data_IF_754177580986
#
_entry.id   IF_754177580986
#
_cell.length_a   1.000
_cell.length_b   1.000
_cell.length_c   1.000
_cell.angle_alpha   90.00
_cell.angle_beta   90.00
_cell.angle_gamma   90.00
#
_symmetry.space_group_name_H-M   'P 1'
#
loop_
_entity.id
_entity.type
_entity.pdbx_description
1 polymer ?
#
# COMPACT_ATOMS: atom_id res chain seq x y z
N UNK A 1 28.16 35.75 7.44
CA UNK A 1 28.25 37.08 6.87
C UNK A 1 29.99 37.66 6.86
N UNK A 2 30.95 37.41 7.51
CA UNK A 2 31.88 38.13 7.60
C UNK A 2 32.57 37.57 6.54
N UNK A 3 33.13 36.30 6.18
CA UNK A 3 33.82 35.55 5.42
C UNK A 3 33.46 36.00 4.02
N UNK A 4 32.08 35.81 4.16
CA UNK A 4 31.21 36.44 2.49
C UNK A 4 31.48 37.70 1.69
N UNK A 5 31.74 38.46 3.32
CA UNK A 5 32.39 40.50 3.05
C UNK A 5 34.07 40.52 2.62
N UNK A 6 34.73 39.36 3.00
CA UNK A 6 36.09 39.41 2.71
C UNK A 6 36.26 38.86 1.44
N UNK A 7 35.41 37.96 0.90
CA UNK A 7 35.45 37.03 -0.67
C UNK A 7 35.10 38.24 -1.92
N UNK A 8 34.22 39.36 -1.02
CA UNK A 8 33.37 40.26 -2.01
C UNK A 8 34.80 41.03 -2.04
N UNK A 9 35.37 41.67 -1.50
CA UNK A 9 36.34 42.66 -1.56
C UNK A 9 37.99 42.33 -1.52
N UNK A 10 38.46 40.84 -1.74
CA UNK A 10 39.22 40.44 -1.87
C UNK A 10 40.29 41.65 -3.12
N UNK A 11 40.01 41.51 -3.96
CA UNK A 11 40.28 42.72 -5.13
C UNK A 11 40.82 44.00 -4.69
N UNK A 12 39.88 44.72 -2.90
CA UNK A 12 39.78 45.92 -2.79
C UNK A 12 40.77 46.32 -1.64
N UNK A 13 40.44 45.36 -1.20
CA UNK A 13 41.41 45.22 0.42
C UNK A 13 42.25 43.76 0.64
N UNK A 14 43.26 44.68 1.71
CA UNK A 14 44.19 43.03 1.87
C UNK A 14 43.44 42.37 2.88
N UNK A 15 42.79 40.83 2.69
CA UNK A 15 42.92 40.02 3.87
C UNK A 15 42.73 40.33 5.08
N UNK A 16 44.51 40.41 5.19
CA UNK A 16 44.83 41.23 6.39
C UNK A 16 44.23 41.98 7.51
N UNK A 17 44.38 43.26 6.16
CA UNK A 17 43.49 44.44 6.92
C UNK A 17 42.22 43.87 7.41
N UNK A 18 40.82 43.31 5.97
CA UNK A 18 39.58 43.09 6.05
C UNK A 18 39.83 42.06 7.62
N UNK A 19 40.64 41.11 7.68
CA UNK A 19 40.19 40.33 8.66
C UNK A 19 40.71 40.66 10.42
N UNK A 20 41.54 42.09 10.20
CA UNK A 20 41.61 42.91 11.56
C UNK A 20 40.68 43.89 12.10
N UNK A 21 40.17 44.41 10.96
CA UNK A 21 38.51 45.44 10.99
C UNK A 21 37.34 44.90 11.41
N UNK A 22 37.32 43.85 10.98
CA UNK A 22 36.20 42.07 11.26
C UNK A 22 36.31 41.31 12.29
N UNK A 23 37.46 41.56 13.56
CA UNK A 23 37.94 40.71 14.00
C UNK A 23 37.48 39.30 13.92
N UNK A 24 38.23 38.57 12.93
CA UNK A 24 37.93 37.46 12.78
C UNK A 24 39.69 37.25 12.39
N UNK A 25 39.91 35.58 12.74
CA UNK A 25 41.22 34.85 12.52
C UNK A 25 41.58 34.60 10.98
N UNK A 26 42.74 35.15 10.41
CA UNK A 26 43.37 34.48 8.99
C UNK A 26 42.83 33.44 8.97
N UNK A 27 43.48 32.27 9.59
CA UNK A 27 43.16 30.82 9.83
C UNK A 27 41.81 30.54 9.34
N UNK A 28 40.86 31.28 10.04
CA UNK A 28 39.39 31.01 9.78
C UNK A 28 38.85 30.93 8.64
N UNK A 29 39.64 32.35 7.50
CA UNK A 29 38.82 32.77 6.67
C UNK A 29 39.96 31.41 5.54
N UNK A 30 40.80 31.12 5.77
CA UNK A 30 41.63 29.87 4.80
C UNK A 30 40.51 28.77 4.57
N UNK A 31 40.91 28.23 6.03
CA UNK A 31 39.85 27.04 6.47
C UNK A 31 38.64 27.34 6.45
N UNK A 32 37.94 28.77 5.79
CA UNK A 32 36.46 28.65 5.57
C UNK A 32 36.76 28.26 3.81
N UNK A 33 37.98 29.04 3.32
CA UNK A 33 37.96 29.09 1.72
C UNK A 33 37.87 27.50 1.20
N UNK A 34 38.69 26.80 1.92
CA UNK A 34 39.09 25.10 1.63
C UNK A 34 37.81 24.43 2.04
N UNK A 35 36.93 25.05 2.82
CA UNK A 35 36.29 24.15 3.32
C UNK A 35 34.55 24.08 2.59
N UNK A 36 34.85 25.39 1.49
CA UNK A 36 33.71 25.69 0.49
C UNK A 36 33.83 24.68 -0.71
N UNK A 37 35.41 24.05 -0.75
CA UNK A 37 35.25 23.31 -1.93
C UNK A 37 34.92 22.35 -1.86
N UNK A 38 35.23 22.01 -0.85
CA UNK A 38 34.97 20.49 0.00
C UNK A 38 33.31 20.06 0.31
N UNK A 39 32.89 18.93 -0.15
CA UNK A 39 31.84 18.17 0.04
C UNK A 39 31.63 17.77 1.54
N UNK A 40 31.22 17.62 2.66
CA UNK A 40 31.77 17.25 4.02
C UNK A 40 31.14 15.78 4.20
N UNK A 41 31.92 14.94 4.66
CA UNK A 41 31.53 13.26 4.78
C UNK A 41 29.69 13.13 4.92
N UNK A 42 29.26 14.06 5.59
CA UNK A 42 27.65 14.32 6.26
C UNK A 42 27.25 14.82 4.46
N UNK A 43 27.46 15.69 3.98
CA UNK A 43 26.85 15.88 2.58
C UNK A 43 27.10 14.76 1.74
N UNK A 44 28.24 14.35 1.45
CA UNK A 44 28.19 13.53 0.87
C UNK A 44 27.28 11.95 1.12
N UNK A 45 27.21 11.74 2.34
CA UNK A 45 26.36 10.29 2.84
C UNK A 45 25.08 11.06 2.32
N UNK A 46 24.51 12.08 2.69
CA UNK A 46 23.23 13.22 2.18
C UNK A 46 22.39 13.02 0.98
N UNK A 47 23.51 13.19 -0.05
CA UNK A 47 23.39 13.05 -1.31
C UNK A 47 23.60 11.49 -2.11
N UNK A 48 24.39 10.51 -1.58
CA UNK A 48 24.23 9.11 -1.84
C UNK A 48 22.49 8.72 -1.21
N UNK A 49 22.09 8.75 0.01
CA UNK A 49 20.71 8.47 0.72
C UNK A 49 19.67 9.17 -0.38
N UNK A 50 19.75 10.45 -0.72
CA UNK A 50 18.92 11.24 -1.25
C UNK A 50 19.01 10.29 -2.41
N UNK A 51 19.80 9.98 -3.39
CA UNK A 51 19.85 9.40 -4.84
C UNK A 51 19.23 7.65 -4.48
N UNK A 52 19.57 7.05 -3.61
CA UNK A 52 19.14 5.67 -3.17
C UNK A 52 17.48 6.10 -2.94
N UNK A 53 17.03 6.79 -2.25
CA UNK A 53 15.48 6.71 -1.80
C UNK A 53 14.91 7.25 -2.78
N UNK A 54 15.41 8.52 -3.60
CA UNK A 54 14.69 8.78 -4.38
C UNK A 54 14.23 6.89 -6.05
N UNK A 55 15.75 6.51 -6.17
CA UNK A 55 15.59 5.67 -7.35
C UNK A 55 14.39 4.27 -6.59
N UNK A 56 14.13 3.81 -5.19
CA UNK A 56 13.06 2.85 -4.38
C UNK A 56 11.40 4.22 -4.62
N UNK A 57 11.90 5.27 -4.73
CA UNK A 57 10.41 5.72 -4.38
C UNK A 57 9.97 6.04 -5.61
N UNK A 58 10.85 5.73 -7.15
CA UNK A 58 10.12 6.09 -8.26
C UNK A 58 9.90 4.57 -8.93
N UNK A 59 10.97 3.89 -8.18
CA UNK A 59 10.48 2.32 -8.56
C UNK A 59 9.41 1.74 -7.84
N UNK A 60 8.82 2.10 -6.77
CA UNK A 60 8.05 2.02 -5.86
C UNK A 60 6.49 2.42 -6.85
N UNK A 61 6.41 3.35 -8.00
CA UNK A 61 5.59 4.08 -8.09
C UNK A 61 4.89 4.86 -7.66
N UNK A 62 5.72 5.76 -6.84
CA UNK A 62 5.04 6.95 -5.32
C UNK A 62 4.18 5.94 -4.35
N UNK A 63 4.40 4.91 -4.44
CA UNK A 63 2.83 4.38 -3.44
C UNK A 63 3.48 4.62 -1.79
N UNK A 64 4.71 4.28 -1.66
CA UNK A 64 5.69 3.52 -0.93
C UNK A 64 5.44 5.06 0.22
N UNK A 65 5.39 5.31 1.26
CA UNK A 65 5.73 6.20 2.54
C UNK A 65 7.23 5.42 3.49
N UNK A 66 7.86 6.61 4.12
CA UNK A 66 8.86 6.09 4.71
C UNK A 66 9.07 4.68 5.00
N UNK A 67 8.00 4.37 6.54
CA UNK A 67 8.16 2.75 6.38
C UNK A 67 8.52 1.99 5.73
N UNK A 68 7.57 1.85 4.17
CA UNK A 68 7.89 0.31 3.47
C UNK A 68 9.02 0.63 2.79
N UNK A 69 9.14 1.99 2.52
CA UNK A 69 10.45 2.82 1.86
C UNK A 69 11.96 1.92 2.55
N UNK A 70 11.69 2.24 3.66
CA UNK A 70 12.91 1.57 4.67
C UNK A 70 13.16 0.48 4.44
N UNK A 71 11.86 -0.87 4.29
CA UNK A 71 11.88 -2.31 4.64
C UNK A 71 12.25 -2.51 3.17
N UNK A 72 12.29 -1.71 2.10
CA UNK A 72 12.83 -2.34 0.70
C UNK A 72 14.24 -1.79 0.07
N UNK A 73 14.23 -0.73 1.02
CA UNK A 73 15.89 -0.10 0.83
C UNK A 73 16.64 -0.83 1.91
N UNK A 74 16.71 -1.76 3.04
CA UNK A 74 16.87 -2.83 4.07
C UNK A 74 16.77 -4.31 3.03
N UNK A 75 15.92 -4.62 2.43
CA UNK A 75 16.07 -5.52 1.23
C UNK A 75 17.00 -5.67 0.65
N UNK A 76 17.92 -4.34 0.20
CA UNK A 76 18.04 -4.45 -0.64
C UNK A 76 19.79 -3.91 -0.49
N UNK A 77 19.81 -4.41 1.50
CA UNK A 77 21.53 -3.84 1.78
C UNK A 77 21.87 -2.73 2.76
N UNK A 78 20.67 -1.66 1.92
CA UNK A 78 21.04 -0.37 2.72
C UNK A 78 20.59 0.09 4.64
N UNK A 79 21.14 0.28 5.28
CA UNK A 79 21.07 0.04 6.80
C UNK A 79 20.53 1.22 7.20
N UNK A 80 19.19 1.71 6.60
CA UNK A 80 18.89 2.95 6.77
C UNK A 80 17.88 2.96 7.84
N UNK A 81 17.29 3.94 8.39
CA UNK A 81 16.05 3.54 9.08
C UNK A 81 14.74 4.49 8.96
N UNK A 82 13.98 4.60 9.36
CA UNK A 82 12.73 5.19 9.35
C UNK A 82 12.95 6.85 9.05
N UNK A 83 13.21 7.29 10.02
CA UNK A 83 13.88 8.51 10.39
C UNK A 83 14.83 9.32 8.99
N UNK A 84 15.66 8.62 8.98
CA UNK A 84 16.79 8.82 7.30
C UNK A 84 15.81 8.78 6.35
N UNK A 85 15.41 7.80 6.14
CA UNK A 85 14.45 7.94 5.08
C UNK A 85 13.18 8.82 4.98
N UNK A 86 13.06 9.31 5.98
CA UNK A 86 11.34 10.60 6.39
C UNK A 86 12.16 11.41 5.85
N UNK A 87 13.28 11.88 6.35
CA UNK A 87 14.23 13.15 6.16
C UNK A 87 14.77 13.30 4.64
N UNK A 88 14.86 12.29 3.97
CA UNK A 88 15.10 12.15 2.19
C UNK A 88 14.05 12.57 1.54
N UNK A 89 12.67 12.04 1.79
CA UNK A 89 11.63 12.16 1.39
C UNK A 89 11.19 13.58 1.41
N UNK A 90 11.51 14.13 2.63
CA UNK A 90 10.96 15.48 2.75
C UNK A 90 11.81 16.82 2.50
N UNK A 91 13.27 16.26 2.09
CA UNK A 91 14.41 17.30 1.52
C UNK A 91 14.10 17.64 0.26
N UNK A 92 13.59 16.46 -0.50
CA UNK A 92 13.29 16.47 -1.84
C UNK A 92 11.84 16.79 -2.44
N UNK A 93 11.14 16.99 -1.17
CA UNK A 93 9.53 17.47 -1.57
C UNK A 93 8.77 15.94 -2.20
N UNK A 94 8.70 14.63 -2.01
CA UNK A 94 8.36 13.52 -2.09
C UNK A 94 7.55 13.21 -1.42
N UNK A 95 6.78 12.99 -1.98
CA UNK A 95 4.83 12.60 -0.98
C UNK A 95 4.72 11.40 -1.40
N UNK A 96 4.12 10.16 -0.94
CA UNK A 96 3.64 9.08 -1.19
C UNK A 96 2.21 9.48 -1.63
N UNK A 97 1.16 8.75 -2.70
CA UNK A 97 -0.13 8.55 -3.00
C UNK A 97 -0.86 8.88 -1.54
N UNK A 98 -1.69 9.90 -1.18
CA UNK A 98 -2.17 9.85 0.19
C UNK A 98 -3.86 9.94 -0.89
N UNK A 99 -4.38 9.02 0.44
CA UNK A 99 -6.10 9.31 0.43
C UNK A 99 -6.79 10.39 0.25
N UNK A 100 -8.03 10.71 -0.46
CA UNK A 100 -8.52 12.35 0.21
C UNK A 100 -9.43 11.46 1.48
N UNK A 101 -10.09 11.98 1.83
CA UNK A 101 -11.48 11.66 2.89
C UNK A 101 -12.37 11.03 2.24
N UNK A 102 -12.91 10.36 2.65
CA UNK A 102 -14.34 9.68 1.87
C UNK A 102 -14.88 8.55 2.92
N UNK A 103 -16.18 9.32 2.77
CA UNK A 103 -17.34 8.77 3.68
C UNK A 103 -18.29 8.36 3.11
N UNK A 104 -18.95 7.16 2.50
CA UNK A 104 -19.95 6.53 2.38
C UNK A 104 -20.71 5.46 2.84
N UNK A 105 -21.65 5.80 3.41
CA UNK A 105 -22.61 4.37 4.23
C UNK A 105 -23.78 4.23 3.55
N UNK A 106 -23.82 2.90 2.69
CA UNK A 106 -25.03 2.57 2.02
C UNK A 106 -25.41 1.67 2.58
N UNK A 107 -26.78 1.28 3.50
CA UNK A 107 -27.39 0.64 3.71
C UNK A 107 -28.30 -0.06 3.36
N UNK A 108 -28.61 -0.92 2.57
CA UNK A 108 -30.24 -1.63 1.80
C UNK A 108 -30.38 -2.33 2.87
N UNK A 109 -31.48 -2.15 3.39
CA UNK A 109 -32.15 -3.89 4.13
C UNK A 109 -32.36 -4.42 2.91
N UNK A 110 -32.49 -5.76 3.27
CA UNK A 110 -33.04 -7.07 2.70
C UNK A 110 -33.82 -8.18 3.42
N UNK A 111 -34.73 -8.72 3.31
CA UNK A 111 -35.42 -9.81 3.64
C UNK A 111 -35.01 -11.40 3.87
N UNK A 112 -33.31 -11.43 3.64
CA UNK A 112 -32.93 -12.61 3.22
C UNK A 112 -32.36 -13.23 4.33
N UNK A 113 -32.24 -14.60 4.15
CA UNK A 113 -31.40 -15.18 5.56
C UNK A 113 -29.92 -14.89 5.81
N UNK A 114 -29.37 -14.29 7.25
CA UNK A 114 -27.92 -14.01 7.08
C UNK A 114 -27.67 -15.13 8.14
N UNK A 115 -26.13 -15.34 7.90
CA UNK A 115 -25.06 -16.43 8.53
C UNK A 115 -24.94 -15.57 9.94
N UNK A 116 -24.75 -16.46 10.57
CA UNK A 116 -24.39 -16.37 12.04
C UNK A 116 -22.40 -15.47 11.78
N UNK A 117 -22.19 -14.52 12.56
CA UNK A 117 -20.62 -14.12 12.94
C UNK A 117 -20.02 -14.83 13.64
N UNK A 118 -18.67 -15.82 12.40
CA UNK A 118 -18.25 -16.68 12.88
C UNK A 118 -16.54 -15.85 13.10
N UNK A 119 -16.46 -14.78 12.86
CA UNK A 119 -15.59 -14.15 12.73
C UNK A 119 -15.05 -13.54 13.68
N UNK A 120 -16.07 -12.81 13.93
CA UNK A 120 -16.05 -11.98 15.49
C UNK A 120 -14.90 -11.09 15.76
N UNK A 121 -14.48 -10.58 14.92
CA UNK A 121 -13.15 -9.43 14.20
C UNK A 121 -11.96 -10.08 14.57
N UNK A 122 -11.70 -11.49 15.01
CA UNK A 122 -10.70 -12.38 14.76
C UNK A 122 -10.17 -12.49 13.70
N UNK A 123 -8.90 -11.27 13.13
CA UNK A 123 -8.51 -11.87 11.71
C UNK A 123 -6.84 -12.29 12.11
N UNK A 124 -6.72 -12.92 12.56
CA UNK A 124 -5.80 -13.75 12.91
C UNK A 124 -5.73 -14.93 12.62
N UNK A 125 -4.98 -15.76 11.56
CA UNK A 125 -5.21 -17.43 11.02
C UNK A 125 -3.65 -17.36 11.41
N UNK A 126 -3.51 -18.91 11.73
CA UNK A 126 -2.49 -19.79 11.88
C UNK A 126 -1.40 -20.38 10.93
N UNK A 127 -2.62 -20.57 9.57
CA UNK A 127 -1.99 -20.99 8.31
C UNK A 127 -3.16 -20.72 7.43
N UNK A 128 -2.83 -21.04 6.28
CA UNK A 128 -3.61 -20.74 5.18
C UNK A 128 -4.91 -21.34 5.13
N UNK A 129 -5.85 -20.77 4.32
CA UNK A 129 -7.05 -21.24 4.33
C UNK A 129 -8.29 -21.59 5.06
N UNK A 130 -8.07 -20.63 6.66
CA UNK A 130 -8.24 -21.09 7.57
C UNK A 130 -9.52 -19.82 7.52
N UNK A 131 -9.50 -18.60 7.17
CA UNK A 131 -10.60 -17.65 7.36
C UNK A 131 -10.50 -16.79 6.01
N UNK A 132 -11.23 -16.75 5.04
CA UNK A 132 -11.23 -15.57 3.68
C UNK A 132 -12.61 -14.70 3.85
N UNK A 133 -12.20 -13.59 4.05
CA UNK A 133 -13.10 -12.66 3.93
C UNK A 133 -13.54 -11.92 2.59
N UNK A 134 -14.34 -11.46 2.18
CA UNK A 134 -14.67 -10.98 0.74
C UNK A 134 -15.60 -10.19 0.72
N UNK A 135 -15.44 -9.50 0.19
CA UNK A 135 -16.73 -7.71 -0.26
C UNK A 135 -16.56 -7.50 -1.54
N UNK A 136 -17.57 -6.52 -1.75
CA UNK A 136 -17.37 -5.99 -3.08
C UNK A 136 -17.44 -4.82 -2.86
N UNK A 137 -16.68 -3.65 -3.99
CA UNK A 137 -16.52 -2.61 -4.25
C UNK A 137 -16.62 -2.06 -5.82
N UNK A 138 -16.77 -0.86 -5.91
CA UNK A 138 -17.09 -0.19 -7.18
C UNK A 138 -16.18 0.49 -7.59
N UNK A 139 -15.62 0.34 -9.10
CA UNK A 139 -14.63 1.37 -9.34
C UNK A 139 -15.65 2.50 -10.71
N UNK A 140 -15.37 3.22 -10.65
CA UNK A 140 -16.06 4.72 -11.90
C UNK A 140 -15.01 4.20 -13.22
N UNK A 141 -15.61 4.53 -14.31
CA UNK A 141 -15.11 4.50 -15.58
C UNK A 141 -16.56 5.85 -16.09
N UNK A 142 -15.33 5.97 -17.54
CA UNK A 142 -17.08 6.94 -18.30
C UNK A 142 -17.61 6.16 -18.74
N UNK A 143 -17.82 4.75 -19.10
CA UNK A 143 -18.58 3.82 -19.24
C UNK A 143 -19.36 3.33 -18.32
N UNK A 144 -19.48 3.72 -17.17
CA UNK A 144 -20.41 4.02 -16.13
C UNK A 144 -19.76 2.80 -15.01
N UNK A 145 -20.04 2.11 -14.41
CA UNK A 145 -19.85 1.44 -12.62
C UNK A 145 -19.31 0.08 -13.25
N UNK A 146 -17.55 -0.03 -12.75
CA UNK A 146 -17.58 -1.69 -12.70
C UNK A 146 -17.62 -1.88 -11.10
N UNK A 147 -17.66 -3.13 -10.83
CA UNK A 147 -17.71 -4.08 -9.44
C UNK A 147 -16.43 -4.83 -9.74
N UNK A 148 -16.23 -4.73 -8.63
CA UNK A 148 -15.28 -5.60 -7.90
C UNK A 148 -15.31 -6.79 -6.93
N UNK A 149 -15.05 -7.78 -6.66
CA UNK A 149 -15.59 -8.94 -5.79
C UNK A 149 -14.09 -9.26 -5.85
N UNK A 150 -13.99 -9.78 -4.44
CA UNK A 150 -12.37 -10.14 -4.33
C UNK A 150 -12.74 -11.23 -2.58
N UNK A 151 -11.91 -12.44 -2.97
CA UNK A 151 -11.48 -13.16 -1.52
C UNK A 151 -10.27 -13.08 -1.16
N UNK A 152 -10.07 -12.57 0.23
CA UNK A 152 -8.35 -12.70 0.72
C UNK A 152 -8.14 -13.70 1.92
N UNK A 153 -6.93 -14.53 1.44
CA UNK A 153 -6.65 -15.25 2.43
C UNK A 153 -6.09 -14.53 3.70
N UNK A 154 -6.81 -14.73 5.09
CA UNK A 154 -6.33 -14.00 6.50
C UNK A 154 -4.85 -13.76 6.74
N UNK A 155 -4.54 -15.09 6.86
CA UNK A 155 -3.04 -15.54 6.46
C UNK A 155 -2.00 -14.95 6.41
N UNK A 156 -2.06 -14.84 4.78
CA UNK A 156 -1.03 -14.36 3.92
C UNK A 156 -1.58 -12.38 3.75
N UNK A 157 -2.34 -12.35 4.07
CA UNK A 157 -3.14 -10.93 3.22
C UNK A 157 -3.52 -11.60 1.74
N UNK A 158 -3.34 -12.17 0.71
CA UNK A 158 -3.09 -12.79 -0.59
C UNK A 158 -4.66 -12.53 -1.12
N UNK A 159 -4.61 -11.89 -2.02
CA UNK A 159 -5.55 -11.62 -3.03
C UNK A 159 -6.11 -12.99 -3.17
N UNK A 160 -7.09 -14.21 -3.47
CA UNK A 160 -6.95 -15.32 -3.80
C UNK A 160 -7.98 -15.56 -5.00
N UNK A 161 -8.82 -14.78 -4.59
CA UNK A 161 -10.31 -14.67 -6.05
C UNK A 161 -10.61 -13.74 -5.89
N UNK A 162 -11.03 -12.92 -7.03
CA UNK A 162 -11.56 -12.07 -7.34
C UNK A 162 -11.86 -11.80 -8.77
N UNK A 163 -13.48 -10.87 -8.98
CA UNK A 163 -13.73 -10.93 -10.10
C UNK A 163 -14.72 -9.33 -11.11
N UNK A 164 -14.91 -8.99 -12.34
CA UNK A 164 -15.05 -8.05 -12.31
C UNK A 164 -16.38 -7.99 -13.39
N UNK A 165 -17.61 -7.20 -12.75
CA UNK A 165 -18.17 -7.11 -13.69
C UNK A 165 -18.95 -5.87 -13.98
N UNK A 166 -19.84 -5.07 -15.17
CA UNK A 166 -20.26 -4.04 -15.07
C UNK A 166 -22.04 -4.04 -14.36
N UNK A 167 -22.32 -5.15 -13.71
CA UNK A 167 -23.19 -5.54 -12.75
C UNK A 167 -23.44 -6.27 -11.62
N UNK A 168 -23.98 -5.40 -10.39
CA UNK A 168 -23.51 -6.01 -9.33
C UNK A 168 -24.48 -7.42 -9.18
N UNK A 169 -24.58 -8.41 -9.61
CA UNK A 169 -25.58 -9.81 -9.59
C UNK A 169 -24.73 -10.89 -8.41
N UNK A 170 -25.36 -12.04 -8.08
CA UNK A 170 -24.68 -12.85 -7.16
C UNK A 170 -23.77 -13.33 -8.21
N UNK A 171 -24.10 -13.52 -9.41
CA UNK A 171 -22.41 -14.37 -10.02
C UNK A 171 -21.47 -13.49 -9.56
N UNK A 172 -20.87 -12.26 -9.36
CA UNK A 172 -19.65 -11.70 -9.00
C UNK A 172 -19.16 -11.87 -8.43
N UNK A 173 -19.66 -12.31 -6.74
CA UNK A 173 -19.30 -13.08 -6.01
C UNK A 173 -18.62 -14.51 -6.05
N UNK A 174 -19.69 -15.13 -6.32
CA UNK A 174 -19.73 -16.77 -7.01
C UNK A 174 -18.14 -16.74 -8.03
N UNK A 175 -18.32 -15.71 -9.23
CA UNK A 175 -16.92 -16.22 -9.69
C UNK A 175 -16.01 -15.76 -8.73
N UNK A 176 -15.71 -15.08 -8.03
CA UNK A 176 -14.65 -14.90 -7.61
C UNK A 176 -14.19 -15.75 -6.39
N UNK A 177 -15.38 -16.45 -5.48
CA UNK A 177 -15.11 -17.37 -4.78
C UNK A 177 -14.86 -18.71 -5.51
N UNK A 178 -15.41 -18.55 -6.51
CA UNK A 178 -15.14 -20.19 -7.52
C UNK A 178 -13.03 -20.22 -7.97
N UNK A 179 -12.89 -18.80 -8.39
CA UNK A 179 -11.17 -18.64 -8.74
C UNK A 179 -10.53 -19.26 -7.29
N UNK A 180 -10.63 -18.38 -6.15
CA UNK A 180 -10.38 -18.77 -4.64
C UNK A 180 -10.35 -20.11 -4.65
N UNK A 181 -11.16 -20.98 -5.08
CA UNK A 181 -11.42 -22.48 -4.61
C UNK A 181 -10.25 -23.08 -5.73
N UNK A 182 -10.17 -22.61 -6.40
CA UNK A 182 -9.47 -23.19 -7.45
C UNK A 182 -7.88 -22.83 -7.25
N UNK A 183 -7.33 -21.50 -6.94
CA UNK A 183 -6.09 -21.52 -6.58
C UNK A 183 -5.55 -22.07 -5.66
N UNK A 184 -6.90 -22.45 -4.34
CA UNK A 184 -6.85 -23.15 -3.12
C UNK A 184 -6.29 -24.43 -3.10
N UNK A 185 -7.20 -25.00 -4.34
CA UNK A 185 -7.37 -26.69 -4.22
C UNK A 185 -8.51 -27.28 -3.62
N UNK A 186 -9.17 -26.37 -3.53
CA UNK A 186 -10.34 -26.82 -2.80
C UNK A 186 -10.41 -27.17 -1.59
N UNK A 187 -9.51 -26.31 -0.30
CA UNK A 187 -9.57 -26.52 0.93
C UNK A 187 -11.52 -26.82 1.64
N UNK A 188 -11.43 -27.29 2.65
CA UNK A 188 -12.67 -27.16 3.47
C UNK A 188 -12.77 -26.65 4.68
N UNK A 189 -13.84 -26.48 4.88
CA UNK A 189 -13.87 -25.51 6.87
C UNK A 189 -13.43 -24.16 6.57
N UNK A 190 -12.97 -23.99 5.79
CA UNK A 190 -12.51 -22.52 5.97
C UNK A 190 -13.80 -21.90 5.96
N UNK A 191 -13.66 -20.97 6.77
CA UNK A 191 -14.36 -19.80 7.34
C UNK A 191 -14.56 -18.79 6.14
N UNK A 192 -15.74 -18.64 5.01
CA UNK A 192 -15.98 -17.45 4.45
C UNK A 192 -16.74 -16.44 4.69
N UNK A 193 -15.78 -14.89 5.29
CA UNK A 193 -16.88 -14.08 5.56
C UNK A 193 -16.96 -12.81 5.22
N UNK A 194 -18.34 -12.30 5.28
CA UNK A 194 -18.78 -11.27 4.05
C UNK A 194 -19.51 -10.38 4.89
N UNK A 195 -19.93 -8.75 4.41
CA UNK A 195 -20.89 -8.48 4.38
C UNK A 195 -22.39 -9.01 4.67
N UNK A 196 -23.66 -8.45 4.73
CA UNK A 196 -24.41 -8.68 4.74
C UNK A 196 -25.65 -8.33 3.32
N UNK A 197 -24.57 -8.02 1.97
CA UNK A 197 -25.02 -7.85 0.80
C UNK A 197 -26.36 -8.83 0.94
N UNK A 198 -27.22 -8.48 -0.47
CA UNK A 198 -27.82 -9.38 -0.93
C UNK A 198 -27.60 -10.27 -2.33
N UNK A 199 -26.00 -9.87 -2.34
CA UNK A 199 -25.23 -11.05 -3.80
C UNK A 199 -24.89 -12.43 -3.10
N UNK A 200 -24.39 -11.91 -1.69
CA UNK A 200 -23.96 -12.87 -0.48
C UNK A 200 -24.94 -13.86 0.23
N UNK A 201 -26.18 -13.51 0.41
CA UNK A 201 -27.30 -13.91 0.96
C UNK A 201 -28.51 -14.89 -0.46
N UNK A 202 -27.41 -14.11 -1.68
CA UNK A 202 -28.34 -15.02 -2.92
C UNK A 202 -28.17 -16.40 -2.75
N UNK A 203 -29.19 -17.49 -2.87
CA UNK A 203 -29.39 -18.75 -3.02
C UNK A 203 -28.27 -19.32 -3.65
N UNK A 204 -27.56 -18.77 -4.85
CA UNK A 204 -26.58 -19.04 -5.73
C UNK A 204 -25.16 -19.24 -5.20
N UNK A 205 -24.72 -18.07 -4.46
CA UNK A 205 -23.99 -18.09 -3.10
C UNK A 205 -23.90 -19.17 -2.48
N UNK A 206 -24.77 -19.08 -1.27
CA UNK A 206 -25.19 -20.09 -0.30
C UNK A 206 -25.51 -21.85 -0.87
N UNK A 207 -25.36 -22.11 -1.86
CA UNK A 207 -25.46 -23.41 -2.40
C UNK A 207 -23.99 -23.51 -2.84
N UNK A 208 -23.34 -22.81 -3.37
CA UNK A 208 -21.74 -22.53 -3.78
C UNK A 208 -20.74 -22.78 -1.66
N UNK A 209 -20.96 -22.42 -1.45
CA UNK A 209 -20.43 -22.52 -0.23
C UNK A 209 -20.90 -24.24 0.72
N UNK A 210 -22.46 -23.95 0.71
CA UNK A 210 -22.49 -25.88 1.30
C UNK A 210 -21.62 -26.61 0.27
N UNK A 211 -22.14 -26.30 -1.27
CA UNK A 211 -21.40 -27.69 -2.52
C UNK A 211 -20.32 -28.00 -1.90
N UNK A 212 -18.87 -26.90 -1.33
CA UNK A 212 -17.89 -26.85 -0.92
C UNK A 212 -17.03 -27.05 0.32
N UNK A 213 -18.51 -27.26 0.94
CA UNK A 213 -18.17 -27.75 2.73
C UNK A 213 -17.42 -26.12 3.08
N UNK A 214 -18.01 -25.24 2.86
CA UNK A 214 -16.94 -23.58 3.51
C UNK A 214 -18.19 -23.55 4.66
N UNK A 215 -17.36 -22.47 5.49
CA UNK A 215 -18.84 -22.16 6.57
C UNK A 215 -18.79 -20.42 6.22
N UNK A 216 -20.27 -19.88 6.15
CA UNK A 216 -20.71 -18.91 5.58
C UNK A 216 -20.73 -18.34 7.16
N UNK A 217 -20.44 -17.06 6.84
CA UNK A 217 -20.19 -15.97 8.09
C UNK A 217 -20.22 -14.66 7.61
N UNK A 218 -20.87 -14.06 8.28
CA UNK A 218 -21.34 -12.60 8.13
C UNK A 218 -21.60 -11.51 8.85
N UNK A 219 -20.89 -10.24 8.86
CA UNK A 219 -20.78 -9.26 9.91
C UNK A 219 -22.24 -8.92 10.72
N UNK A 220 -21.76 -8.42 11.53
CA UNK A 220 -22.78 -7.55 12.52
C UNK A 220 -23.91 -6.68 12.25
N UNK A 221 -24.72 -6.62 12.47
CA UNK A 221 -25.57 -5.60 11.81
C UNK A 221 -25.07 -4.00 12.20
N UNK A 222 -24.60 -3.23 11.27
CA UNK A 222 -23.93 -1.86 11.50
C UNK A 222 -22.34 -2.22 12.71
N UNK A 223 -21.95 -3.26 12.46
CA UNK A 223 -20.93 -3.02 12.28
C UNK A 223 -19.79 -3.49 11.47
N UNK A 224 -19.41 -2.57 10.94
CA UNK A 224 -18.27 -1.96 9.52
C UNK A 224 -16.33 -2.36 9.70
N UNK A 225 -16.51 -2.60 11.07
CA UNK A 225 -14.81 -3.47 11.77
C UNK A 225 -14.91 -4.64 11.25
N UNK A 226 -16.21 -5.40 11.07
CA UNK A 226 -16.43 -7.23 10.78
C UNK A 226 -15.78 -7.39 9.57
N UNK A 227 -15.12 -6.28 8.84
CA UNK A 227 -14.79 -6.68 7.50
C UNK A 227 -13.13 -5.74 6.86
N UNK A 228 -12.72 -5.20 8.07
CA UNK A 228 -11.77 -4.25 7.93
C UNK A 228 -10.93 -4.46 7.42
N UNK A 229 -10.44 -6.09 7.08
CA UNK A 229 -9.34 -6.61 6.61
C UNK A 229 -9.23 -6.20 4.34
N UNK A 230 -10.39 -6.50 4.23
CA UNK A 230 -11.12 -6.35 2.82
C UNK A 230 -11.21 -4.68 2.68
N UNK A 231 -12.04 -4.13 3.42
CA UNK A 231 -11.56 -2.64 3.18
C UNK A 231 -10.07 -1.87 2.82
N UNK A 232 -9.00 -2.12 4.10
CA UNK A 232 -7.84 -1.90 4.00
C UNK A 232 -7.01 -2.56 2.46
N UNK A 233 -7.55 -3.61 1.99
CA UNK A 233 -7.38 -3.57 0.61
C UNK A 233 -7.94 -2.79 -0.27
N UNK A 234 -9.23 -2.14 -0.23
CA UNK A 234 -9.48 -1.94 -1.40
C UNK A 234 -9.28 -0.08 -1.21
N UNK A 235 -8.88 0.25 0.13
CA UNK A 235 -8.43 1.44 0.45
C UNK A 235 -7.23 1.79 -0.21
N UNK A 236 -6.23 0.60 -0.31
CA UNK A 236 -5.19 -0.06 -0.71
C UNK A 236 -5.00 0.57 -2.37
N UNK A 237 -5.91 -0.27 -2.75
CA UNK A 237 -6.25 -0.32 -4.30
C UNK A 237 -6.36 0.99 -5.07
N UNK A 238 -7.36 1.83 -4.29
CA UNK A 238 -8.23 2.99 -4.71
C UNK A 238 -6.83 4.16 -4.71
N UNK A 239 -5.96 4.05 -3.55
CA UNK A 239 -5.52 4.82 -3.51
C UNK A 239 -3.73 5.01 -4.45
N UNK A 240 -3.30 3.94 -4.21
CA UNK A 240 -2.22 3.49 -4.90
C UNK A 240 -2.30 3.29 -6.60
N UNK A 241 -3.62 2.90 -7.03
CA UNK A 241 -4.19 2.99 -8.32
C UNK A 241 -4.80 3.46 -9.58
N UNK A 242 -6.17 3.61 -8.08
CA UNK A 242 -7.33 4.39 -8.94
C UNK A 242 -7.27 6.05 -8.71
N UNK A 243 -7.11 6.63 -7.80
CA UNK A 243 -7.40 7.98 -7.57
C UNK A 243 -6.28 8.74 -8.29
N UNK A 244 -6.64 9.68 -8.94
CA UNK A 244 -6.00 10.53 -9.57
C UNK A 244 -5.88 10.26 -10.88
N UNK A 245 -5.72 9.02 -11.43
CA UNK A 245 -6.20 8.46 -12.63
C UNK A 245 -7.85 9.05 -13.12
N UNK A 246 -7.68 8.81 -14.35
CA UNK A 246 -9.05 8.97 -15.24
C UNK A 246 -8.91 7.76 -16.27
N UNK A 247 -10.29 7.01 -16.11
CA UNK A 247 -10.51 5.57 -16.80
C UNK A 247 -11.32 5.67 -17.89
N UNK A 248 -11.34 5.36 -19.00
CA UNK A 248 -12.10 5.80 -19.93
C UNK A 248 -13.33 4.92 -20.23
N UNK A 249 -12.63 3.73 -20.20
CA UNK A 249 -13.34 2.42 -20.44
C UNK A 249 -13.50 1.14 -19.30
N UNK A 250 -13.98 0.49 -19.25
CA UNK A 250 -14.16 -0.75 -18.23
C UNK A 250 -12.89 -1.89 -18.40
N UNK A 251 -12.67 -1.55 -19.98
CA UNK A 251 -11.57 -2.54 -20.43
C UNK A 251 -9.80 -1.95 -19.73
N UNK A 252 -9.33 -0.49 -19.91
CA UNK A 252 -8.79 -0.16 -18.89
C UNK A 252 -8.82 -0.65 -17.80
N UNK A 253 -10.08 0.01 -16.90
CA UNK A 253 -9.79 -0.66 -15.58
C UNK A 253 -9.49 -2.45 -14.78
N UNK A 254 -10.30 -2.65 -15.88
CA UNK A 254 -9.92 -4.19 -15.38
C UNK A 254 -8.78 -4.34 -15.84
N UNK A 255 -8.10 -4.41 -16.63
CA UNK A 255 -6.19 -4.22 -16.68
C UNK A 255 -5.64 -3.52 -16.36
N UNK A 256 -5.98 -2.71 -15.69
CA UNK A 256 -5.11 -2.00 -14.42
C UNK A 256 -5.64 -2.65 -13.06
N UNK A 257 -7.06 -3.44 -12.47
CA UNK A 257 -6.90 -3.79 -11.24
C UNK A 257 -6.19 -5.11 -11.37
N UNK A 258 -6.20 -5.88 -12.36
CA UNK A 258 -6.00 -7.08 -12.99
C UNK A 258 -4.02 -6.69 -12.66
N UNK A 259 -3.17 -5.97 -13.10
CA UNK A 259 -2.01 -5.59 -13.09
C UNK A 259 -1.29 -5.52 -11.65
N UNK A 260 -2.63 -4.54 -10.93
CA UNK A 260 -2.58 -4.44 -9.07
C UNK A 260 -2.26 -5.65 -8.33
N UNK A 261 -3.26 -6.49 -8.49
CA UNK A 261 -3.54 -7.61 -7.93
C UNK A 261 -2.43 -8.50 -8.11
N UNK A 262 -2.70 -9.36 -9.73
CA UNK A 262 -1.54 -10.24 -9.85
C UNK A 262 -0.43 -9.67 -9.90
N UNK A 263 0.49 -8.77 -10.18
CA UNK A 263 1.66 -8.33 -10.21
C UNK A 263 2.28 -7.25 -9.00
N UNK A 264 1.60 -6.21 -8.59
CA UNK A 264 2.06 -5.39 -7.77
C UNK A 264 1.46 -5.71 -6.09
N UNK A 265 0.18 -6.43 -5.58
CA UNK A 265 -0.36 -6.15 -4.53
C UNK A 265 0.00 -7.85 -4.34
N UNK A 266 -0.05 -9.05 -4.76
CA UNK A 266 0.31 -9.93 -4.35
C UNK A 266 2.04 -10.57 -4.48
N UNK A 267 2.51 -10.39 -5.46
CA UNK A 267 3.60 -10.73 -5.66
C UNK A 267 4.81 -9.61 -4.99
N UNK A 268 4.31 -8.26 -4.96
CA UNK A 268 5.88 -7.00 -4.65
C UNK A 268 5.16 -6.32 -3.02
N UNK A 269 4.11 -6.08 -3.36
CA UNK A 269 3.21 -4.92 -1.91
C UNK A 269 3.75 -5.70 -0.69
N UNK A 270 4.48 -4.86 -0.13
CA UNK A 270 5.28 -4.99 1.56
C UNK A 270 4.06 -4.70 2.24
N UNK A 271 3.95 -6.01 2.79
CA UNK A 271 2.38 -5.82 4.09
C UNK A 271 3.37 -5.54 5.48
N UNK A 272 2.75 -5.15 6.46
CA UNK A 272 3.08 -4.86 7.69
C UNK A 272 2.89 -6.00 8.31
N UNK A 273 1.52 -7.08 7.95
CA UNK A 273 1.29 -7.92 8.53
C UNK A 273 2.29 -8.82 8.83
N UNK A 274 2.59 -9.26 7.16
CA UNK A 274 3.48 -10.24 7.04
C UNK A 274 5.13 -9.99 7.10
N UNK A 275 5.42 -9.04 7.86
CA UNK A 275 6.45 -8.53 8.43
C UNK A 275 7.70 -8.03 7.42
N UNK A 276 6.83 -6.74 6.81
CA UNK A 276 7.31 -6.52 5.28
C UNK A 276 8.06 -6.68 4.29
N UNK A 277 7.46 -8.19 3.72
CA UNK A 277 7.09 -9.33 2.59
C UNK A 277 5.80 -9.00 1.76
N UNK A 278 5.97 -9.42 0.53
CA UNK A 278 5.01 -9.05 -0.08
C UNK A 278 3.61 -10.34 0.79
N UNK A 279 2.73 -10.98 0.01
CA UNK A 279 2.26 -11.58 0.32
C UNK A 279 2.71 -13.23 0.20
N UNK A 280 2.61 -13.57 -1.46
CA UNK A 280 3.37 -14.27 -1.86
C UNK A 280 5.24 -14.33 -1.17
N UNK A 281 5.30 -13.30 -1.06
CA UNK A 281 7.10 -14.07 -0.24
C UNK A 281 6.68 -14.32 1.12
N UNK A 282 5.91 -14.29 1.57
CA UNK A 282 5.39 -14.63 3.21
C UNK A 282 4.92 -15.74 3.02
N UNK A 283 4.01 -16.14 2.30
CA UNK A 283 3.68 -18.08 1.52
C UNK A 283 5.10 -18.68 1.60
N UNK A 284 5.48 -18.19 0.46
CA UNK A 284 6.45 -19.23 0.15
C UNK A 284 7.61 -18.93 1.07
N UNK A 285 7.91 -18.40 2.15
CA UNK A 285 9.02 -18.21 3.15
C UNK A 285 8.42 -19.51 4.18
N UNK A 286 6.85 -19.46 4.40
CA UNK A 286 6.24 -20.32 5.66
C UNK A 286 5.67 -21.61 5.05
N UNK A 287 5.77 -21.98 3.84
CA UNK A 287 5.03 -23.64 3.78
C UNK A 287 6.10 -24.03 3.03
N UNK A 288 7.25 -23.65 2.38
CA UNK A 288 8.74 -24.16 2.56
C UNK A 288 9.02 -24.86 3.85
#
# INVERSE_FOLDING_TARGET
MKYVFIEKHQAEFSIKAMCRVLRVARSGWYTWCQRRTRISTRQQFRQHCDSVVLAAFTRSKQRYGAPRLTDELRAQGYPFNVKTVAASLRRQGLRAKASRKFSPVSYRAHGLPVSENLLEQDFYASGPNQKWPGDITYLRTDEGWLYLAVVIDLWSRAVIGWSMSPRMTAQLPCDALQMALWRRKRPRNVIVHTDRGGQYCSADYQAQLKRHNLRGSMSAKGCCYDNACVESFFHSLKVECIHGEHFISREIMRATVFNYIECDYNRWRRHSWCGGLSPEQFENKNLA
#
